data_IF_454588570414
#
_entry.id   IF_454588570414
#
_cell.length_a   1.000
_cell.length_b   1.000
_cell.length_c   1.000
_cell.angle_alpha   90.00
_cell.angle_beta   90.00
_cell.angle_gamma   90.00
#
_symmetry.space_group_name_H-M   'P 1'
#
loop_
_entity.id
_entity.type
_entity.pdbx_description
1 polymer ?
#
# COMPACT_ATOMS: atom_id res chain seq x y z
N UNK A 1 -60.77 51.93 24.36
CA UNK A 1 -59.53 51.98 23.75
C UNK A 1 -58.94 52.50 24.72
N UNK A 2 -57.52 51.72 24.69
CA UNK A 2 -56.48 52.71 25.70
C UNK A 2 -55.59 51.23 26.29
N UNK A 3 -54.73 51.12 25.64
CA UNK A 3 -53.44 49.89 26.12
C UNK A 3 -52.31 50.28 27.05
N UNK A 4 -52.66 49.92 28.42
CA UNK A 4 -50.45 49.86 28.81
C UNK A 4 -50.27 48.65 29.16
N UNK A 5 -49.92 47.28 28.68
CA UNK A 5 -48.87 46.25 29.25
C UNK A 5 -47.41 46.68 28.93
N UNK A 6 -47.17 46.69 30.11
CA UNK A 6 -45.56 46.95 30.68
C UNK A 6 -44.42 46.24 30.24
N UNK A 7 -44.07 46.22 28.69
CA UNK A 7 -42.75 45.34 28.10
C UNK A 7 -41.29 45.59 29.01
N UNK A 8 -40.77 44.87 29.96
CA UNK A 8 -39.76 44.94 30.39
C UNK A 8 -38.85 44.06 29.83
N UNK A 9 -37.61 44.95 29.29
CA UNK A 9 -36.53 44.17 28.80
C UNK A 9 -34.97 43.42 29.64
N UNK A 10 -34.83 42.65 29.16
CA UNK A 10 -33.74 41.55 29.90
C UNK A 10 -32.50 42.34 29.07
N UNK A 11 -31.54 42.06 30.13
CA UNK A 11 -30.18 42.90 30.10
C UNK A 11 -29.05 42.24 28.92
N UNK A 12 -28.02 42.86 28.52
CA UNK A 12 -27.02 42.74 27.77
C UNK A 12 -26.07 42.05 28.65
N UNK A 13 -26.19 40.32 28.94
CA UNK A 13 -25.03 39.86 29.24
C UNK A 13 -25.57 38.32 28.79
N UNK A 14 -25.65 37.97 27.69
CA UNK A 14 -25.22 36.83 27.26
C UNK A 14 -25.07 36.82 25.69
N UNK A 15 -23.78 37.27 25.32
CA UNK A 15 -23.50 37.20 23.96
C UNK A 15 -21.82 37.59 23.62
N UNK A 16 -21.28 37.50 24.65
CA UNK A 16 -19.42 37.48 24.90
C UNK A 16 -19.37 35.92 25.99
N UNK A 17 -19.03 35.16 25.24
CA UNK A 17 -17.76 33.99 25.64
C UNK A 17 -18.66 32.82 25.13
N UNK A 18 -18.41 32.64 23.90
CA UNK A 18 -18.10 31.41 23.21
C UNK A 18 -17.89 30.99 21.91
N UNK A 19 -16.61 32.25 21.44
CA UNK A 19 -15.75 31.69 20.52
C UNK A 19 -14.86 30.82 20.99
N UNK A 20 -15.60 29.26 20.77
CA UNK A 20 -14.96 28.07 20.46
C UNK A 20 -14.10 28.43 19.62
N UNK A 21 -12.78 27.91 19.14
CA UNK A 21 -12.48 27.75 18.40
C UNK A 21 -12.72 26.40 17.61
N UNK A 22 -13.43 26.90 16.64
CA UNK A 22 -13.67 25.63 15.13
C UNK A 22 -12.02 25.14 15.39
N UNK A 23 -11.26 24.43 15.98
CA UNK A 23 -10.24 23.69 15.47
C UNK A 23 -11.22 22.66 14.87
N UNK A 24 -10.64 22.48 13.56
CA UNK A 24 -10.91 21.80 12.25
C UNK A 24 -10.33 20.28 12.82
N UNK A 25 -11.47 19.57 13.25
CA UNK A 25 -10.83 18.38 13.32
C UNK A 25 -10.98 17.61 12.07
N UNK A 26 -10.57 17.70 11.07
CA UNK A 26 -9.63 16.78 10.58
C UNK A 26 -9.45 15.80 10.63
N UNK A 27 -9.87 14.62 10.02
CA UNK A 27 -10.31 13.42 10.24
C UNK A 27 -9.00 12.95 10.06
N UNK A 28 -8.06 11.93 11.02
CA UNK A 28 -6.93 11.75 10.93
C UNK A 28 -6.91 10.61 9.71
N UNK A 29 -7.30 10.34 9.05
CA UNK A 29 -7.82 8.97 8.30
C UNK A 29 -8.00 10.23 6.59
N UNK A 30 -7.62 10.29 5.94
CA UNK A 30 -7.88 10.63 4.33
C UNK A 30 -8.53 9.54 3.82
N UNK A 31 -9.41 9.58 2.74
CA UNK A 31 -9.97 8.65 2.04
C UNK A 31 -9.49 8.95 0.82
N UNK A 32 -8.69 8.29 0.42
CA UNK A 32 -8.07 8.34 -0.82
C UNK A 32 -8.24 7.48 -2.00
N UNK A 33 -7.96 6.99 -3.21
CA UNK A 33 -8.42 6.57 -3.95
C UNK A 33 -8.73 4.93 -3.90
N UNK A 34 -9.99 4.54 -4.29
CA UNK A 34 -10.13 2.70 -4.42
C UNK A 34 -9.06 1.95 -4.70
N UNK A 35 -8.58 0.67 -4.37
CA UNK A 35 -7.48 -0.35 -5.12
C UNK A 35 -8.85 -0.92 -6.10
N UNK A 36 -7.38 -1.40 -7.63
CA UNK A 36 -8.23 -1.66 -8.54
C UNK A 36 -9.18 -3.24 -8.63
N UNK A 37 -8.64 -3.86 -7.38
CA UNK A 37 -8.89 -5.07 -6.68
C UNK A 37 -8.91 -4.86 -5.11
N UNK A 38 -9.76 -5.75 -4.32
CA UNK A 38 -9.79 -5.95 -2.66
C UNK A 38 -8.59 -6.90 -2.72
N UNK A 39 -7.81 -6.33 -1.85
CA UNK A 39 -6.77 -7.38 -1.53
C UNK A 39 -6.92 -7.70 0.33
N UNK A 40 -6.73 -9.02 0.20
CA UNK A 40 -6.20 -9.29 1.61
C UNK A 40 -4.95 -9.66 2.24
N UNK A 41 -4.38 -8.88 3.21
CA UNK A 41 -3.05 -9.03 3.55
C UNK A 41 -1.81 -9.28 2.62
N UNK A 42 -2.20 -7.87 2.05
CA UNK A 42 -1.04 -7.66 0.92
C UNK A 42 0.53 -7.04 2.08
N UNK A 43 1.55 -7.22 1.00
CA UNK A 43 3.03 -6.57 1.34
C UNK A 43 3.23 -5.51 0.47
N UNK A 44 3.42 -4.73 1.91
CA UNK A 44 3.00 -2.93 1.33
C UNK A 44 4.52 -2.72 1.39
N UNK A 45 5.63 -2.00 0.11
CA UNK A 45 6.90 -1.54 0.64
C UNK A 45 6.99 0.40 0.27
N UNK A 46 7.14 1.00 1.13
CA UNK A 46 7.31 2.13 0.65
C UNK A 46 8.56 2.72 0.20
N UNK A 47 8.43 3.40 -1.45
CA UNK A 47 9.40 3.73 -2.35
C UNK A 47 8.91 5.14 -2.72
N UNK A 48 10.09 6.14 -2.30
CA UNK A 48 9.51 7.54 -2.29
C UNK A 48 8.40 8.19 -2.15
N UNK A 49 7.61 8.67 -3.40
CA UNK A 49 6.38 8.90 -3.75
C UNK A 49 5.32 8.15 -3.62
N UNK A 50 5.66 6.44 -4.17
CA UNK A 50 4.85 5.15 -4.31
C UNK A 50 5.24 4.16 -3.03
N UNK A 51 3.94 3.49 -3.17
CA UNK A 51 3.57 2.49 -1.77
C UNK A 51 3.23 1.05 -3.18
N UNK A 52 4.42 0.09 -3.20
CA UNK A 52 4.31 -0.96 -3.76
C UNK A 52 3.82 -2.26 -2.77
N UNK A 53 2.48 -2.30 -3.83
CA UNK A 53 1.68 -3.10 -3.31
C UNK A 53 1.96 -4.78 -3.59
N UNK A 54 2.26 -6.14 -3.39
CA UNK A 54 2.55 -6.95 -3.73
C UNK A 54 1.78 -7.77 -3.45
N UNK A 55 0.36 -8.33 -4.38
CA UNK A 55 -0.50 -9.17 -3.67
C UNK A 55 -1.38 -9.84 -2.83
N UNK A 56 -1.46 -10.21 -2.38
CA UNK A 56 -2.16 -10.66 -1.04
C UNK A 56 -2.95 -12.34 -1.22
N UNK A 57 -3.71 -12.37 0.09
CA UNK A 57 -4.25 -14.06 0.13
C UNK A 57 -4.99 -14.25 -1.38
N UNK A 58 -4.51 -15.30 -2.21
CA UNK A 58 -5.21 -15.82 -3.43
C UNK A 58 -5.24 -14.94 -4.39
N UNK A 59 -4.22 -13.53 -4.61
CA UNK A 59 -4.00 -12.08 -5.15
C UNK A 59 -2.77 -11.88 -5.64
N UNK A 60 -2.22 -12.66 -6.93
CA UNK A 60 -0.81 -12.07 -7.32
C UNK A 60 -0.60 -10.73 -8.19
N UNK A 61 -1.49 -9.71 -8.61
CA UNK A 61 -0.95 -8.61 -8.99
C UNK A 61 -0.70 -7.79 -7.89
N UNK A 62 0.77 -7.19 -8.33
CA UNK A 62 1.24 -5.89 -7.75
C UNK A 62 1.05 -4.63 -8.49
N UNK A 63 0.87 -3.60 -7.60
CA UNK A 63 0.30 -2.19 -7.67
C UNK A 63 1.54 -1.08 -7.21
N UNK A 64 1.95 -0.10 -7.60
CA UNK A 64 2.33 1.32 -7.27
C UNK A 64 1.06 1.94 -7.06
N UNK A 65 1.42 2.28 -6.06
CA UNK A 65 -0.15 3.40 -5.54
C UNK A 65 1.02 5.14 -5.43
N UNK A 66 0.83 6.00 -6.30
CA UNK A 66 1.63 7.23 -6.30
C UNK A 66 0.70 8.14 -5.17
N UNK A 67 1.45 8.30 -4.00
CA UNK A 67 0.91 9.06 -3.18
C UNK A 67 0.52 10.47 -3.81
N UNK A 68 1.53 11.16 -3.94
CA UNK A 68 0.90 12.65 -4.44
C UNK A 68 -0.06 12.64 -5.97
N UNK A 69 -0.26 11.75 -6.95
CA UNK A 69 -0.92 11.80 -7.80
C UNK A 69 -2.39 11.15 -7.42
N UNK A 70 -2.27 10.29 -5.99
CA UNK A 70 -4.04 9.24 -5.60
C UNK A 70 -4.19 8.80 -6.95
N UNK A 71 -3.43 8.03 -7.37
CA UNK A 71 -3.28 7.18 -8.46
C UNK A 71 -2.61 5.24 -8.50
N UNK A 72 -2.98 4.41 -8.83
CA UNK A 72 -2.72 3.26 -8.90
C UNK A 72 -2.40 2.72 -10.65
N UNK A 73 -1.06 2.19 -10.68
CA UNK A 73 -0.46 1.57 -11.98
C UNK A 73 -0.53 0.01 -11.77
N UNK A 74 -0.68 -0.87 -12.50
CA UNK A 74 -0.52 -2.59 -12.25
C UNK A 74 1.08 -2.37 -12.43
N UNK A 75 2.01 -3.47 -11.47
CA UNK A 75 3.31 -3.44 -11.85
C UNK A 75 3.38 -4.98 -12.99
N UNK A 76 2.89 -6.09 -12.42
CA UNK A 76 2.99 -7.23 -12.51
C UNK A 76 2.20 -8.03 -11.78
N UNK A 77 1.93 -9.48 -12.05
CA UNK A 77 1.86 -10.35 -11.38
C UNK A 77 2.96 -11.34 -10.87
N UNK A 78 3.08 -11.81 -9.53
CA UNK A 78 3.98 -12.53 -9.12
C UNK A 78 3.85 -13.84 -10.41
N UNK A 79 5.10 -13.93 -11.11
CA UNK A 79 5.03 -14.72 -12.23
C UNK A 79 6.80 -15.95 -12.07
N UNK A 80 6.53 -16.47 -13.19
CA UNK A 80 7.85 -17.27 -13.48
C UNK A 80 8.94 -16.38 -14.28
N UNK A 81 9.85 -16.07 -13.73
CA UNK A 81 10.81 -15.07 -14.11
C UNK A 81 10.94 -13.80 -14.91
N UNK A 82 12.20 -13.17 -15.33
CA UNK A 82 13.63 -13.29 -15.28
C UNK A 82 14.64 -11.94 -15.18
N UNK A 83 16.06 -12.29 -14.34
CA UNK A 83 16.94 -11.44 -14.60
C UNK A 83 17.02 -10.55 -13.68
N UNK A 84 18.30 -9.93 -13.32
CA UNK A 84 19.67 -9.44 -12.35
C UNK A 84 19.34 -7.54 -12.40
N UNK A 85 19.32 -7.15 -11.22
CA UNK A 85 19.91 -5.59 -11.09
C UNK A 85 18.79 -4.14 -10.87
N UNK A 86 18.65 -3.69 -9.72
CA UNK A 86 18.61 -2.34 -8.66
C UNK A 86 17.36 -2.93 -8.72
N UNK A 87 16.78 -2.10 -7.38
CA UNK A 87 16.06 -2.64 -5.99
C UNK A 87 15.39 -3.98 -6.11
N UNK A 88 15.96 -4.72 -5.32
CA UNK A 88 15.78 -6.26 -4.54
C UNK A 88 14.60 -6.32 -4.20
N UNK A 89 13.25 -6.40 -4.14
CA UNK A 89 12.21 -6.90 -3.39
C UNK A 89 12.63 -8.68 -3.62
N UNK A 90 12.78 -8.44 -2.27
CA UNK A 90 12.65 -10.08 -1.46
C UNK A 90 11.55 -10.64 -0.98
N UNK A 91 11.09 -11.56 -1.65
CA UNK A 91 9.45 -12.51 -1.53
C UNK A 91 9.86 -14.11 -0.86
N UNK A 92 9.63 -14.60 0.13
CA UNK A 92 9.95 -15.71 0.24
C UNK A 92 8.57 -16.02 1.53
N UNK A 93 7.93 -17.32 0.96
CA UNK A 93 6.46 -17.81 1.68
C UNK A 93 6.51 -19.07 1.34
N UNK A 94 5.58 -19.57 1.87
CA UNK A 94 5.30 -21.22 1.41
C UNK A 94 3.21 -20.76 1.59
N UNK A 95 2.55 -21.90 0.43
CA UNK A 95 1.15 -22.16 0.85
C UNK A 95 0.97 -22.85 2.55
N UNK A 96 -0.03 -22.62 2.62
CA UNK A 96 -0.93 -22.66 3.89
C UNK A 96 -0.41 -23.97 5.22
N UNK A 97 -0.20 -24.79 4.10
CA UNK A 97 0.60 -26.46 4.42
C UNK A 97 1.65 -26.68 4.83
N UNK A 98 2.79 -25.16 4.55
CA UNK A 98 4.50 -25.47 4.55
C UNK A 98 4.84 -26.03 3.27
N UNK A 99 3.89 -26.26 2.31
CA UNK A 99 4.86 -26.87 0.92
C UNK A 99 4.63 -25.57 -0.34
N UNK A 100 5.66 -25.59 -1.16
CA UNK A 100 5.52 -24.88 -2.41
C UNK A 100 6.28 -23.82 -2.01
N UNK A 101 7.56 -24.00 -1.02
CA UNK A 101 8.33 -23.06 -0.30
C UNK A 101 8.95 -22.36 -2.04
N UNK A 102 8.85 -20.75 -1.43
CA UNK A 102 9.68 -19.82 -2.82
C UNK A 102 10.57 -18.92 -2.40
N UNK A 103 11.85 -18.69 -2.91
CA UNK A 103 12.15 -17.07 -2.65
C UNK A 103 12.67 -16.61 -3.93
N UNK A 104 11.80 -15.33 -4.00
CA UNK A 104 11.50 -14.65 -5.11
C UNK A 104 12.41 -13.15 -4.97
N UNK A 105 13.11 -12.96 -6.02
CA UNK A 105 13.57 -11.52 -6.34
C UNK A 105 12.72 -10.68 -7.50
N UNK A 106 12.36 -9.75 -7.11
CA UNK A 106 12.00 -8.49 -8.30
C UNK A 106 13.02 -7.13 -8.21
N UNK A 107 13.45 -7.03 -9.33
CA UNK A 107 13.53 -5.60 -9.57
C UNK A 107 12.94 -4.99 -9.53
N UNK A 108 12.77 -4.08 -9.19
CA UNK A 108 11.48 -2.35 -9.27
C UNK A 108 12.40 -1.40 -9.86
N UNK A 109 11.42 -1.02 -11.10
CA UNK A 109 11.77 0.53 -11.68
C UNK A 109 10.31 1.11 -11.28
N UNK A 110 10.29 2.27 -11.45
CA UNK A 110 8.92 3.19 -11.19
C UNK A 110 7.79 2.93 -12.61
N UNK A 111 6.76 2.07 -12.39
CA UNK A 111 5.88 2.40 -13.17
C UNK A 111 5.84 4.26 -13.32
N UNK A 112 6.48 5.19 -13.13
CA UNK A 112 6.02 6.28 -13.08
C UNK A 112 7.04 7.01 -13.81
N UNK A 113 8.00 6.26 -14.15
CA UNK A 113 8.97 6.99 -14.71
C UNK A 113 9.06 6.42 -16.65
N UNK A 114 9.24 7.21 -17.01
CA UNK A 114 9.32 7.12 -18.80
C UNK A 114 10.79 6.42 -19.33
N UNK A 115 11.17 5.65 -18.07
CA UNK A 115 12.76 4.88 -18.77
C UNK A 115 11.94 3.60 -18.86
N UNK A 116 10.94 2.88 -18.52
CA UNK A 116 10.39 1.98 -19.16
C UNK A 116 10.41 1.12 -20.24
N UNK A 117 10.09 1.92 -21.50
CA UNK A 117 9.92 1.26 -22.93
C UNK A 117 11.47 1.13 -23.50
N UNK A 118 12.56 1.17 -22.78
CA UNK A 118 14.07 0.35 -23.13
C UNK A 118 14.48 -0.67 -22.28
N UNK A 119 13.48 -1.40 -21.61
CA UNK A 119 14.34 -2.71 -20.74
C UNK A 119 13.08 -3.61 -19.98
N UNK A 120 13.23 -4.71 -20.86
CA UNK A 120 12.13 -5.89 -21.27
C UNK A 120 11.97 -6.85 -20.05
N UNK A 121 12.77 -6.53 -18.79
CA UNK A 121 13.13 -7.66 -18.11
C UNK A 121 13.18 -6.90 -15.97
N UNK A 122 12.61 -6.08 -16.17
CA UNK A 122 12.18 -5.42 -14.85
C UNK A 122 10.34 -5.42 -14.17
N UNK A 123 10.40 -5.08 -13.26
CA UNK A 123 9.35 -5.72 -12.81
C UNK A 123 8.42 -6.80 -12.69
N UNK A 124 9.42 -8.07 -12.49
CA UNK A 124 8.58 -9.36 -12.76
C UNK A 124 9.84 -9.89 -11.44
N UNK A 125 8.49 -10.96 -11.04
CA UNK A 125 9.44 -11.60 -10.10
C UNK A 125 10.24 -12.39 -10.79
N UNK A 126 11.48 -13.33 -9.98
CA UNK A 126 11.96 -13.56 -10.48
C UNK A 126 12.56 -15.43 -9.33
N UNK A 127 12.62 -16.67 -9.67
CA UNK A 127 13.41 -17.21 -8.84
C UNK A 127 14.83 -16.33 -7.84
N UNK A 128 15.08 -16.57 -6.94
CA UNK A 128 16.20 -15.94 -6.45
C UNK A 128 17.30 -17.47 -6.17
N UNK A 129 18.60 -17.07 -7.21
CA UNK A 129 19.36 -18.44 -7.41
C UNK A 129 21.12 -18.21 -6.95
N UNK A 130 21.44 -19.00 -7.01
CA UNK A 130 23.22 -19.31 -7.03
C UNK A 130 23.48 -19.04 -8.19
N UNK A 131 24.80 -19.23 -8.13
CA UNK A 131 25.85 -18.55 -9.55
C UNK A 131 25.34 -19.53 -10.02
N UNK A 132 25.15 -20.60 -10.35
CA UNK A 132 24.85 -22.18 -11.29
C UNK A 132 22.90 -21.87 -11.15
N UNK A 133 22.92 -20.69 -11.13
CA UNK A 133 21.09 -20.62 -11.65
C UNK A 133 20.61 -21.88 -10.78
N UNK A 134 20.87 -22.49 -9.89
CA UNK A 134 19.93 -23.55 -8.79
C UNK A 134 19.29 -22.49 -7.62
N UNK A 135 17.81 -22.83 -7.91
CA UNK A 135 17.02 -22.31 -6.79
C UNK A 135 17.62 -22.39 -5.36
N UNK A 136 17.37 -21.06 -4.91
CA UNK A 136 17.63 -20.80 -3.30
C UNK A 136 16.26 -20.56 -2.43
N UNK A 137 16.11 -21.72 -1.53
CA UNK A 137 14.88 -21.92 -1.05
C UNK A 137 15.22 -21.34 0.62
N UNK A 138 15.29 -20.16 1.18
CA UNK A 138 14.98 -19.52 2.88
C UNK A 138 14.13 -20.77 3.29
N UNK A 139 14.65 -21.34 3.93
CA UNK A 139 13.60 -21.90 5.56
C UNK A 139 13.68 -23.60 5.60
N UNK A 140 13.82 -23.94 6.19
CA UNK A 140 13.59 -25.33 6.77
C UNK A 140 12.56 -26.00 6.42
N UNK A 141 12.52 -27.49 5.93
CA UNK A 141 11.50 -28.30 5.66
C UNK A 141 10.19 -28.15 6.77
N UNK A 142 10.22 -28.21 7.99
CA UNK A 142 9.30 -28.51 8.52
C UNK A 142 8.49 -27.06 9.45
N UNK A 143 9.00 -26.10 9.05
CA UNK A 143 8.66 -24.47 9.14
C UNK A 143 7.69 -24.19 8.08
N UNK A 144 6.95 -23.22 8.90
CA UNK A 144 5.52 -22.73 8.25
C UNK A 144 6.06 -21.47 7.97
N UNK A 145 6.07 -21.06 6.97
CA UNK A 145 6.47 -19.62 6.07
C UNK A 145 5.04 -18.34 5.67
N UNK A 146 3.94 -19.42 5.79
CA UNK A 146 2.63 -18.84 5.81
C UNK A 146 2.11 -17.41 5.91
N UNK A 147 2.20 -16.51 5.23
CA UNK A 147 2.13 -14.55 5.90
C UNK A 147 3.44 -14.28 6.17
N UNK A 148 4.58 -14.80 6.41
CA UNK A 148 5.70 -14.29 6.24
C UNK A 148 6.10 -13.09 5.16
N UNK A 149 6.17 -11.64 6.03
CA UNK A 149 6.57 -10.61 5.51
C UNK A 149 7.47 -9.58 5.67
N UNK A 150 8.85 -9.20 4.92
CA UNK A 150 10.15 -8.56 5.01
C UNK A 150 10.27 -7.69 3.90
#
# INVERSE_FOLDING_TARGET
>A
MGNKNTTRRPSKKETEQTKQSQHIIGSAFQTLKELPTPLSDPQCVPHKHEILICGGVSKRACYSYHTIKNEYKFICEYPNNKDKNQITLLSFGSNWNGKNKHTLVMKYVSVWSDILDKLNNYNQWIPFTDNHNHPIIIGNQYNNYCGVRA
#
